data_IF_648971527595
#
_entry.id   IF_648971527595
#
_cell.length_a   1.000
_cell.length_b   1.000
_cell.length_c   1.000
_cell.angle_alpha   90.00
_cell.angle_beta   90.00
_cell.angle_gamma   90.00
#
_symmetry.space_group_name_H-M   'P 1'
#
loop_
_entity.id
_entity.type
_entity.pdbx_description
1 polymer ?
#
# COMPACT_ATOMS: atom_id res chain seq x y z
N UNK A 1 -15.43 -18.79 6.82
CA UNK A 1 -14.96 -19.54 5.33
C UNK A 1 -15.69 -20.34 4.99
N UNK A 2 -15.95 -20.63 3.87
CA UNK A 2 -17.65 -21.93 3.83
C UNK A 2 -16.28 -22.77 3.44
N UNK A 3 -17.27 -24.19 4.17
CA UNK A 3 -16.50 -25.57 4.15
C UNK A 3 -15.83 -26.17 2.87
N UNK A 4 -16.70 -26.18 1.79
CA UNK A 4 -16.52 -26.49 0.65
C UNK A 4 -15.27 -25.58 -0.10
N UNK A 5 -15.62 -24.21 0.03
CA UNK A 5 -14.36 -23.66 -1.08
C UNK A 5 -12.65 -23.68 0.49
N UNK A 6 -12.81 -24.33 1.40
CA UNK A 6 -11.79 -24.67 2.21
C UNK A 6 -11.39 -25.88 1.64
N UNK A 7 -12.09 -26.75 1.44
CA UNK A 7 -11.88 -28.31 0.58
C UNK A 7 -11.71 -28.06 -0.90
N UNK A 8 -11.79 -27.31 -1.29
CA UNK A 8 -11.39 -27.05 -3.07
C UNK A 8 -10.28 -26.20 -3.18
N UNK A 9 -9.47 -25.82 -1.91
CA UNK A 9 -8.59 -24.78 -2.05
C UNK A 9 -7.51 -25.76 -1.57
N UNK A 10 -7.89 -26.75 -0.52
CA UNK A 10 -6.90 -27.89 -0.12
C UNK A 10 -6.51 -29.10 -1.21
N UNK A 11 -7.77 -29.11 -2.07
CA UNK A 11 -7.99 -30.33 -3.62
C UNK A 11 -6.46 -29.58 -3.78
N UNK A 12 -6.61 -28.64 -4.37
CA UNK A 12 -5.86 -27.70 -5.25
C UNK A 12 -4.72 -27.24 -5.02
N UNK A 13 -4.18 -27.06 -4.09
CA UNK A 13 -2.55 -27.10 -3.36
C UNK A 13 -2.46 -28.57 -3.54
N UNK A 14 -2.83 -29.62 -3.23
CA UNK A 14 -2.59 -31.05 -3.43
C UNK A 14 -1.93 -31.60 -4.85
N UNK A 15 -2.93 -30.91 -5.54
CA UNK A 15 -2.73 -31.59 -6.96
C UNK A 15 -1.64 -30.38 -7.77
N UNK A 16 -1.46 -29.39 -7.55
CA UNK A 16 -0.61 -28.51 -8.09
C UNK A 16 0.78 -28.61 -7.12
N UNK A 17 1.12 -29.42 -6.00
CA UNK A 17 2.02 -29.56 -4.84
C UNK A 17 3.33 -28.90 -5.86
N UNK A 18 3.23 -29.64 -7.21
CA UNK A 18 5.28 -29.56 -8.07
C UNK A 18 5.09 -28.50 -8.85
N UNK A 19 4.13 -27.71 -8.87
CA UNK A 19 3.97 -26.16 -9.81
C UNK A 19 4.44 -25.38 -8.58
N UNK A 20 6.09 -24.53 -8.55
CA UNK A 20 5.74 -23.20 -8.06
C UNK A 20 5.08 -21.99 -8.28
N UNK A 21 4.86 -21.91 -9.67
CA UNK A 21 3.77 -20.65 -10.21
C UNK A 21 2.16 -21.21 -9.92
N UNK A 22 1.95 -21.93 -9.69
CA UNK A 22 0.27 -22.73 -9.72
C UNK A 22 0.21 -22.45 -7.38
N UNK A 23 1.33 -22.87 -6.63
CA UNK A 23 1.41 -22.51 -5.67
C UNK A 23 0.80 -21.14 -5.27
N UNK A 24 1.77 -20.27 -5.82
CA UNK A 24 1.77 -18.79 -5.53
C UNK A 24 0.94 -18.59 -6.17
N UNK A 25 -0.03 -18.77 -6.76
CA UNK A 25 -1.49 -18.30 -7.38
C UNK A 25 -2.09 -18.79 -6.30
N UNK A 26 -2.22 -20.08 -5.92
CA UNK A 26 -3.55 -20.49 -4.69
C UNK A 26 -3.18 -19.76 -3.64
N UNK A 27 -1.91 -19.65 -3.25
CA UNK A 27 -1.64 -18.58 -2.13
C UNK A 27 -2.22 -17.06 -1.97
N UNK A 28 -2.49 -16.87 -3.28
CA UNK A 28 -3.04 -15.39 -3.52
C UNK A 28 -4.31 -15.29 -3.16
N UNK A 29 -4.75 -16.09 -4.00
CA UNK A 29 -6.36 -16.63 -3.97
C UNK A 29 -6.85 -16.98 -2.67
N UNK A 30 -6.29 -17.78 -1.92
CA UNK A 30 -6.59 -17.71 -0.59
C UNK A 30 -6.66 -16.70 0.27
N UNK A 31 -5.07 -15.54 0.64
CA UNK A 31 -5.34 -14.58 1.29
C UNK A 31 -6.56 -13.46 0.58
N UNK A 32 -6.93 -13.36 -0.57
CA UNK A 32 -8.14 -12.77 -1.07
C UNK A 32 -9.45 -13.11 -0.69
N UNK A 33 -9.87 -14.51 -0.49
CA UNK A 33 -10.83 -15.08 0.23
C UNK A 33 -10.63 -14.91 1.64
N UNK A 34 -9.87 -15.05 2.50
CA UNK A 34 -9.61 -15.28 3.85
C UNK A 34 -9.88 -13.37 4.41
N UNK A 35 -9.27 -12.21 3.31
CA UNK A 35 -9.88 -10.29 3.35
C UNK A 35 -11.22 -10.71 3.31
N UNK A 36 -11.60 -11.29 2.30
CA UNK A 36 -13.05 -11.15 2.08
C UNK A 36 -13.81 -11.62 3.41
N UNK A 37 -13.67 -12.31 4.04
CA UNK A 37 -14.28 -13.50 4.63
C UNK A 37 -14.45 -12.33 6.17
N UNK A 38 -13.29 -11.56 6.60
CA UNK A 38 -12.80 -10.55 6.98
C UNK A 38 -13.83 -9.29 7.06
N UNK A 39 -13.90 -9.01 5.91
CA UNK A 39 -14.98 -8.23 5.80
C UNK A 39 -16.31 -8.25 5.84
N UNK A 40 -16.88 -9.55 6.02
CA UNK A 40 -18.09 -9.92 5.73
C UNK A 40 -18.59 -10.48 7.67
N UNK A 41 -17.78 -10.08 8.84
CA UNK A 41 -17.17 -10.10 9.95
C UNK A 41 -17.49 -9.10 10.63
N UNK A 42 -17.66 -8.24 9.95
CA UNK A 42 -17.76 -6.12 10.69
C UNK A 42 -19.42 -6.40 10.60
N UNK A 43 -19.70 -6.32 11.82
CA UNK A 43 -20.88 -5.72 12.58
C UNK A 43 -21.18 -4.26 12.20
N UNK A 44 -22.24 -4.15 11.36
CA UNK A 44 -22.39 -2.38 11.24
C UNK A 44 -22.72 -1.87 12.68
N UNK A 45 -21.67 -0.81 13.36
CA UNK A 45 -21.57 0.35 14.19
C UNK A 45 -21.93 0.90 12.82
N UNK A 46 -22.44 2.06 13.01
CA UNK A 46 -23.43 3.59 12.80
C UNK A 46 -21.87 3.94 12.64
N UNK A 47 -20.61 4.00 13.30
CA UNK A 47 -19.52 4.94 13.20
C UNK A 47 -18.66 4.54 11.91
N UNK A 48 -18.66 5.41 10.78
CA UNK A 48 -17.31 5.25 9.78
C UNK A 48 -16.29 4.61 10.39
N UNK A 49 -16.16 3.40 9.85
CA UNK A 49 -14.99 2.23 10.98
C UNK A 49 -13.31 3.49 10.70
N UNK A 50 -13.74 4.13 9.50
CA UNK A 50 -12.27 5.11 8.47
C UNK A 50 -12.71 6.14 8.45
N UNK A 51 -12.63 7.60 9.64
CA UNK A 51 -13.56 8.92 9.33
C UNK A 51 -12.13 9.36 8.45
N UNK A 52 -12.68 10.21 7.25
CA UNK A 52 -11.19 11.46 7.13
C UNK A 52 -11.73 12.58 7.15
N UNK A 53 -10.37 13.09 7.49
CA UNK A 53 -11.04 14.86 7.68
C UNK A 53 -12.22 15.53 6.50
N UNK A 54 -12.47 16.32 7.07
CA UNK A 54 -13.78 16.80 6.63
C UNK A 54 -13.27 17.70 5.46
N UNK A 55 -11.86 18.48 5.31
CA UNK A 55 -11.59 18.93 4.11
C UNK A 55 -11.32 18.21 2.65
N UNK A 56 -11.17 16.93 2.91
CA UNK A 56 -11.15 15.97 2.08
C UNK A 56 -12.52 15.56 2.02
N UNK A 57 -13.75 15.25 2.54
CA UNK A 57 -15.31 15.01 2.66
C UNK A 57 -15.76 16.38 1.76
N UNK A 58 -15.38 17.48 1.90
CA UNK A 58 -16.26 18.48 1.42
C UNK A 58 -16.17 18.75 -0.49
N UNK A 59 -14.47 17.94 -0.87
CA UNK A 59 -14.31 17.95 -2.21
C UNK A 59 -15.39 16.93 -3.07
N UNK A 60 -15.33 17.68 -4.65
CA UNK A 60 -16.42 16.95 -5.04
C UNK A 60 -15.41 15.76 -5.50
N UNK A 61 -14.42 15.81 -6.18
CA UNK A 61 -13.29 14.83 -6.43
C UNK A 61 -12.09 14.29 -5.36
N UNK A 62 -12.39 13.56 -4.56
CA UNK A 62 -11.26 13.44 -4.13
C UNK A 62 -10.99 11.70 -3.65
N UNK A 63 -9.57 11.57 -3.34
CA UNK A 63 -9.21 10.07 -3.28
C UNK A 63 -8.24 10.27 -2.06
N UNK A 64 -8.55 9.73 -0.63
CA UNK A 64 -7.46 9.77 0.16
C UNK A 64 -6.72 8.20 -0.22
N UNK A 65 -5.49 8.04 0.27
CA UNK A 65 -4.71 6.99 0.20
C UNK A 65 -3.60 6.69 1.10
N UNK A 66 -3.85 5.90 2.12
CA UNK A 66 -2.93 5.52 3.73
C UNK A 66 -1.59 4.81 2.54
N UNK A 67 -0.82 4.58 3.16
CA UNK A 67 0.26 3.72 2.99
C UNK A 67 1.41 4.05 4.14
N UNK A 68 1.68 2.24 4.44
CA UNK A 68 2.84 1.71 5.30
C UNK A 68 3.76 0.94 4.93
N UNK A 69 5.08 0.81 5.72
CA UNK A 69 5.83 -0.51 5.27
C UNK A 69 6.87 -0.98 6.40
N UNK A 70 6.48 -2.17 6.51
CA UNK A 70 7.46 -2.54 8.02
C UNK A 70 8.58 -3.90 7.35
N UNK A 71 9.57 -3.79 8.16
CA UNK A 71 10.70 -4.83 7.53
C UNK A 71 11.16 -5.64 9.08
N UNK A 72 11.40 -7.11 9.22
CA UNK A 72 11.64 -7.51 10.27
C UNK A 72 13.61 -7.72 10.01
N UNK A 73 14.04 -6.80 11.14
CA UNK A 73 15.43 -6.91 10.51
C UNK A 73 16.12 -5.77 9.85
N UNK A 74 16.62 -4.87 9.23
CA UNK A 74 16.87 -3.71 8.24
C UNK A 74 18.39 -3.88 7.81
N UNK A 75 18.53 -4.65 6.79
CA UNK A 75 17.59 -5.22 5.91
C UNK A 75 16.98 -6.59 6.29
N UNK A 76 15.85 -7.32 5.31
CA UNK A 76 15.54 -8.63 6.23
C UNK A 76 14.10 -8.39 5.18
N UNK A 77 13.47 -9.70 5.36
CA UNK A 77 11.79 -9.67 4.84
C UNK A 77 10.82 -9.00 5.53
N UNK A 78 10.33 -8.13 4.67
CA UNK A 78 9.41 -6.89 4.59
C UNK A 78 8.49 -7.11 4.08
N UNK A 79 7.35 -5.94 4.16
CA UNK A 79 6.09 -6.35 3.71
C UNK A 79 5.88 -4.13 3.30
N UNK A 80 4.63 -4.45 2.49
CA UNK A 80 4.22 -2.94 2.31
C UNK A 80 2.34 -3.02 2.41
N UNK A 81 1.84 -1.95 2.76
CA UNK A 81 0.29 -1.94 2.76
C UNK A 81 -0.32 -0.83 2.45
N UNK A 82 -1.36 -0.70 1.42
CA UNK A 82 -1.89 0.51 1.10
C UNK A 82 -3.32 0.21 0.99
N UNK A 83 -4.50 1.48 1.45
CA UNK A 83 -5.83 1.33 1.59
C UNK A 83 -5.84 2.68 0.71
N UNK A 84 -7.08 2.44 -0.08
CA UNK A 84 -7.98 3.67 -0.62
C UNK A 84 -9.19 3.78 -0.30
N UNK A 85 -9.35 5.09 -0.36
CA UNK A 85 -11.14 5.24 0.61
C UNK A 85 -11.67 6.81 -0.59
N UNK A 86 -12.71 6.35 -0.86
CA UNK A 86 -12.97 7.93 -1.92
C UNK A 86 -13.30 8.95 -0.92
N UNK A 87 -14.13 10.16 -1.25
CA UNK A 87 -14.19 11.33 -0.54
C UNK A 87 -15.79 11.09 0.40
N UNK A 88 -16.51 9.58 0.45
CA UNK A 88 -17.32 9.34 1.28
C UNK A 88 -16.91 8.89 2.68
N UNK A 89 -15.93 8.08 2.30
CA UNK A 89 -15.39 7.60 3.31
C UNK A 89 -15.33 5.90 2.97
N UNK A 90 -15.64 5.85 1.66
CA UNK A 90 -15.91 4.03 1.15
C UNK A 90 -14.12 3.76 0.67
N UNK A 91 -13.95 2.50 1.37
CA UNK A 91 -12.55 1.94 1.33
C UNK A 91 -13.05 1.69 -0.18
N UNK A 92 -12.15 1.94 -1.00
CA UNK A 92 -12.19 1.22 -2.81
C UNK A 92 -11.57 -0.04 -2.63
N UNK A 93 -9.91 -0.36 -1.81
CA UNK A 93 -9.31 -1.24 -1.95
C UNK A 93 -8.26 -1.27 -0.61
N UNK A 94 -8.09 -2.40 -0.36
CA UNK A 94 -6.51 -2.98 0.61
C UNK A 94 -5.99 -3.63 -0.44
N UNK A 95 -4.11 -3.01 -0.37
CA UNK A 95 -3.47 -4.09 -0.96
C UNK A 95 -2.34 -4.01 -0.13
N UNK A 96 -1.38 -5.20 0.11
CA UNK A 96 -0.42 -5.57 -0.03
C UNK A 96 0.66 -6.30 -0.28
N UNK A 97 1.64 -6.53 0.38
CA UNK A 97 2.93 -7.37 -0.46
C UNK A 97 3.97 -7.58 0.59
N UNK A 98 4.54 -8.73 0.35
CA UNK A 98 6.21 -8.86 0.80
C UNK A 98 7.11 -9.13 -0.27
N UNK A 99 8.19 -8.39 0.44
CA UNK A 99 9.77 -8.79 -0.37
C UNK A 99 10.57 -9.71 0.67
N UNK A 100 11.58 -10.39 0.13
CA UNK A 100 11.94 -11.52 1.04
C UNK A 100 13.79 -11.24 1.54
N UNK A 101 13.82 -9.59 1.10
CA UNK A 101 15.30 -8.81 1.10
C UNK A 101 14.87 -7.38 0.66
N UNK A 102 14.49 -6.98 1.94
CA UNK A 102 14.40 -5.46 1.96
C UNK A 102 14.93 -4.47 2.88
N UNK A 103 14.72 -3.47 2.81
CA UNK A 103 14.81 -2.52 4.03
C UNK A 103 13.13 -1.67 3.99
N UNK A 104 12.83 -0.95 5.44
CA UNK A 104 11.73 -0.20 5.94
C UNK A 104 11.46 0.85 4.82
N UNK A 105 12.44 1.81 4.70
CA UNK A 105 12.32 2.31 3.81
C UNK A 105 11.94 2.62 2.20
N UNK A 106 12.40 0.90 1.27
CA UNK A 106 11.85 0.17 0.40
C UNK A 106 10.65 -0.15 0.70
N UNK A 107 9.79 -0.53 1.72
CA UNK A 107 8.60 -0.84 1.85
C UNK A 107 7.77 0.40 1.96
N UNK A 108 8.00 1.37 2.41
CA UNK A 108 7.58 2.57 2.71
C UNK A 108 7.38 3.14 1.54
N UNK A 109 8.25 3.06 0.51
CA UNK A 109 8.36 3.85 -0.91
C UNK A 109 7.33 2.76 -1.69
N UNK A 110 7.48 1.70 -1.62
CA UNK A 110 6.70 0.63 -2.74
C UNK A 110 5.30 0.56 -2.10
N UNK A 111 4.72 1.09 -1.00
CA UNK A 111 3.19 1.31 -0.47
C UNK A 111 2.92 2.21 -1.14
N UNK A 112 3.69 3.34 -0.78
CA UNK A 112 2.85 4.63 -2.01
C UNK A 112 2.85 4.38 -3.21
N UNK A 113 3.74 3.28 -4.12
CA UNK A 113 3.52 2.84 -5.56
C UNK A 113 2.32 2.04 -5.73
N UNK A 114 2.42 1.02 -4.78
CA UNK A 114 1.47 -0.43 -5.51
C UNK A 114 0.02 0.85 -4.90
N UNK A 115 0.06 1.04 -3.85
CA UNK A 115 -1.55 2.65 -3.46
C UNK A 115 -1.61 3.14 -4.74
N UNK A 116 -0.58 3.95 -5.26
CA UNK A 116 -1.11 4.56 -6.75
C UNK A 116 -1.75 3.70 -7.86
N UNK A 117 -0.89 2.66 -8.10
CA UNK A 117 -1.12 1.76 -8.93
C UNK A 117 -2.45 1.32 -8.67
N UNK A 118 -2.85 0.99 -7.99
CA UNK A 118 -4.08 0.24 -7.48
C UNK A 118 -5.36 1.33 -7.78
N UNK A 119 -4.85 2.28 -7.82
CA UNK A 119 -6.16 3.68 -7.23
C UNK A 119 -6.08 3.79 -9.01
N UNK A 120 -4.80 4.16 -10.10
CA UNK A 120 -4.81 4.30 -11.43
C UNK A 120 -5.69 3.33 -11.91
N UNK A 121 -5.89 1.67 -11.43
CA UNK A 121 -6.60 0.98 -12.19
C UNK A 121 -8.03 1.06 -11.85
N UNK A 122 -8.13 1.10 -11.18
CA UNK A 122 -9.98 1.66 -10.51
C UNK A 122 -10.69 2.74 -10.96
N UNK A 123 -9.80 3.58 -11.28
CA UNK A 123 -9.98 5.02 -11.89
C UNK A 123 -10.38 4.90 -13.20
N UNK A 124 -9.44 4.12 -14.07
CA UNK A 124 -9.18 4.30 -15.52
C UNK A 124 -8.69 5.75 -15.76
N UNK A 125 -9.01 6.80 -16.43
CA UNK A 125 -8.17 7.56 -17.53
C UNK A 125 -8.77 9.21 -16.57
N UNK A 126 -9.30 9.12 -15.71
CA UNK A 126 -9.83 10.06 -15.03
C UNK A 126 -8.94 10.51 -14.37
N UNK A 127 -7.97 11.29 -14.98
CA UNK A 127 -6.87 12.76 -13.47
C UNK A 127 -7.40 13.72 -13.19
N UNK A 128 -8.76 14.45 -13.26
CA UNK A 128 -9.57 15.41 -12.74
C UNK A 128 -10.02 15.09 -11.33
N UNK A 129 -8.98 14.91 -10.57
CA UNK A 129 -9.16 14.54 -8.99
C UNK A 129 -7.99 14.91 -8.26
N UNK A 130 -8.40 15.68 -6.66
CA UNK A 130 -7.75 15.57 -6.13
C UNK A 130 -7.06 14.14 -5.02
N UNK A 131 -5.50 14.01 -4.93
CA UNK A 131 -5.25 13.30 -4.35
C UNK A 131 -4.62 12.67 -3.06
N UNK A 132 -4.75 12.96 -1.92
CA UNK A 132 -4.66 13.04 -0.49
C UNK A 132 -3.24 11.51 -0.52
N UNK A 133 -2.35 11.17 -0.31
CA UNK A 133 -1.53 10.22 -0.28
C UNK A 133 -1.02 10.24 1.71
N UNK A 134 -1.69 9.83 2.39
CA UNK A 134 -1.11 9.80 3.73
C UNK A 134 0.00 8.93 4.33
N UNK A 135 1.28 9.17 4.61
CA UNK A 135 2.10 8.24 5.14
C UNK A 135 3.06 8.92 6.29
N UNK A 136 2.58 7.80 7.88
CA UNK A 136 3.95 8.18 8.65
C UNK A 136 5.33 8.19 8.30
N UNK A 137 5.83 8.20 7.25
CA UNK A 137 7.55 7.94 6.73
C UNK A 137 7.76 9.01 6.28
N UNK A 138 8.32 9.94 7.10
CA UNK A 138 9.02 11.37 6.56
C UNK A 138 10.05 11.02 5.09
N UNK A 139 10.14 9.71 5.55
CA UNK A 139 11.58 9.46 4.08
C UNK A 139 10.68 9.93 2.82
N UNK A 140 9.31 9.06 2.93
CA UNK A 140 8.75 9.25 1.50
C UNK A 140 8.25 10.22 1.23
N UNK A 141 7.24 11.33 2.31
CA UNK A 141 6.66 12.29 2.23
C UNK A 141 7.74 13.54 1.47
N UNK A 142 9.11 13.28 2.79
CA UNK A 142 10.31 14.63 2.15
C UNK A 142 11.03 14.23 0.87
N UNK A 143 11.24 12.89 0.90
CA UNK A 143 11.04 12.39 -0.55
C UNK A 143 11.01 13.32 -1.70
N UNK A 144 9.28 13.27 -1.94
CA UNK A 144 8.70 13.69 -2.87
C UNK A 144 8.57 15.22 -2.90
N UNK A 145 8.56 15.59 -2.19
CA UNK A 145 8.43 17.01 -1.69
C UNK A 145 9.72 17.81 -1.41
N UNK A 146 10.85 17.58 -1.35
CA UNK A 146 12.32 18.32 -1.54
C UNK A 146 13.46 17.82 -2.31
N UNK A 147 13.18 16.43 -1.96
CA UNK A 147 14.60 15.73 -2.57
C UNK A 147 14.10 15.33 -4.30
N UNK A 148 13.38 14.38 -4.77
CA UNK A 148 13.47 14.35 -5.99
C UNK A 148 13.43 15.66 -7.05
N UNK A 149 12.83 16.76 -6.71
CA UNK A 149 12.89 17.90 -7.48
C UNK A 149 14.47 18.69 -7.16
N UNK A 150 15.11 18.20 -6.49
CA UNK A 150 16.93 18.61 -6.64
C UNK A 150 17.38 17.86 -7.19
N UNK A 151 17.21 16.08 -7.02
CA UNK A 151 17.56 15.06 -8.10
C UNK A 151 17.64 15.02 -9.45
N UNK A 152 16.45 15.45 -9.53
CA UNK A 152 15.97 16.07 -11.02
C UNK A 152 16.59 17.27 -11.89
N UNK A 153 16.80 17.87 -11.06
CA UNK A 153 17.21 19.19 -11.89
C UNK A 153 19.01 19.00 -12.04
N UNK A 154 19.60 17.34 -10.95
CA UNK A 154 21.03 17.12 -11.25
C UNK A 154 21.08 15.90 -11.48
N UNK A 155 20.35 15.29 -12.66
CA UNK A 155 20.19 14.26 -13.08
C UNK A 155 19.85 12.85 -12.55
N UNK A 156 19.37 13.22 -11.51
CA UNK A 156 19.11 11.69 -10.24
C UNK A 156 20.36 12.36 -9.72
N UNK A 157 21.09 12.56 -9.18
CA UNK A 157 22.13 12.65 -8.29
C UNK A 157 21.78 13.64 -6.82
N UNK A 158 22.11 13.25 -5.89
CA UNK A 158 22.20 13.83 -4.64
C UNK A 158 23.43 15.49 -4.57
N UNK A 159 23.85 16.16 -3.39
CA UNK A 159 24.42 17.80 -3.44
C UNK A 159 26.20 17.04 -3.60
N UNK A 160 25.95 16.15 -3.04
CA UNK A 160 27.23 15.25 -2.89
C UNK A 160 27.73 14.58 -4.68
N UNK A 161 26.73 14.83 -5.60
CA UNK A 161 27.01 13.76 -6.69
C UNK A 161 27.02 12.80 -6.73
N UNK A 162 26.19 11.86 -5.61
CA UNK A 162 26.07 10.35 -5.23
C UNK A 162 24.83 10.34 -5.59
N UNK A 163 24.78 9.16 -6.35
CA UNK A 163 23.40 8.23 -6.58
C UNK A 163 22.52 8.22 -5.34
N UNK A 164 21.36 8.54 -5.58
CA UNK A 164 20.34 8.22 -4.08
C UNK A 164 20.12 6.75 -3.63
N UNK A 165 20.24 6.59 -2.91
CA UNK A 165 19.87 5.60 -2.09
C UNK A 165 18.28 5.19 -2.79
N UNK A 166 17.67 3.79 -3.25
CA UNK A 166 16.57 3.18 -3.76
C UNK A 166 16.24 4.15 -4.78
N UNK A 167 17.15 4.42 -5.49
CA UNK A 167 17.06 5.31 -6.78
C UNK A 167 15.86 4.62 -7.69
N UNK A 168 16.13 3.70 -8.18
CA UNK A 168 14.64 2.93 -8.94
C UNK A 168 13.37 2.78 -8.66
N UNK A 169 13.21 3.22 -7.40
CA UNK A 169 11.80 2.87 -6.45
C UNK A 169 11.08 4.98 -6.32
N UNK A 170 12.64 5.64 -6.31
CA UNK A 170 12.21 7.00 -6.23
C UNK A 170 11.84 7.36 -7.72
N UNK A 171 12.40 6.81 -8.60
CA UNK A 171 12.05 7.24 -9.99
C UNK A 171 10.73 6.47 -10.74
N UNK A 172 10.58 5.21 -10.28
CA UNK A 172 8.93 4.08 -10.35
C UNK A 172 7.95 6.05 -9.93
N UNK A 173 8.11 5.73 -8.24
CA UNK A 173 7.06 7.08 -7.99
C UNK A 173 6.75 8.57 -8.21
N UNK A 174 8.37 9.02 -9.03
CA UNK A 174 8.03 10.31 -9.86
C UNK A 174 7.10 10.05 -11.06
N UNK A 175 7.32 8.67 -11.50
CA UNK A 175 6.63 8.27 -12.92
C UNK A 175 5.26 8.15 -12.63
N UNK A 176 4.31 7.30 -11.57
CA UNK A 176 3.65 7.08 -11.10
C UNK A 176 2.77 8.43 -10.71
N UNK A 177 3.47 9.75 -9.86
CA UNK A 177 3.15 10.90 -9.73
C UNK A 177 2.85 11.34 -10.56
N UNK A 178 3.29 11.52 -11.65
CA UNK A 178 2.76 12.26 -13.28
C UNK A 178 1.93 11.66 -13.70
N UNK A 179 1.01 10.70 -13.23
CA UNK A 179 -0.35 10.53 -13.57
C UNK A 179 -1.29 10.84 -12.81
N UNK A 180 -0.91 12.12 -11.42
CA UNK A 180 -1.57 12.41 -10.83
C UNK A 180 -1.35 14.01 -10.90
N UNK A 181 -2.12 14.80 -11.43
CA UNK A 181 -0.98 16.32 -11.57
C UNK A 181 -1.73 16.78 -10.05
N UNK A 182 -2.77 16.62 -9.27
CA UNK A 182 -2.96 16.79 -8.14
C UNK A 182 -2.51 15.75 -7.12
N UNK A 183 -1.99 15.42 -6.97
CA UNK A 183 -1.23 14.51 -6.39
C UNK A 183 -0.87 15.01 -4.67
N UNK A 184 -1.09 15.04 -3.33
CA UNK A 184 -0.18 15.61 -2.55
C UNK A 184 0.08 14.33 -1.37
N UNK A 185 1.28 15.09 -0.95
CA UNK A 185 1.90 13.55 0.03
C UNK A 185 1.65 14.33 1.43
N UNK A 186 0.89 13.53 2.46
CA UNK A 186 0.58 14.33 4.04
C UNK A 186 1.49 13.59 4.51
N UNK A 187 2.32 14.20 5.58
CA UNK A 187 2.47 13.59 7.21
C UNK A 187 1.69 13.26 8.34
N UNK A 188 1.54 11.90 8.27
CA UNK A 188 0.65 11.76 9.62
C UNK A 188 1.79 11.04 10.55
N UNK A 189 1.76 11.72 11.82
CA UNK A 189 2.24 10.76 13.08
C UNK A 189 1.86 9.59 13.55
N UNK A 190 2.55 8.23 12.95
CA UNK A 190 2.67 7.11 13.30
C UNK A 190 2.18 7.07 14.57
N UNK A 191 1.51 5.35 15.17
CA UNK A 191 1.16 5.24 16.04
C UNK A 191 -0.08 6.39 16.96
N UNK A 192 -0.91 7.39 16.41
CA UNK A 192 -1.21 8.27 16.81
C UNK A 192 -2.38 8.73 16.60
N UNK A 193 -3.31 7.55 16.78
CA UNK A 193 -4.98 7.45 16.24
C UNK A 193 -5.39 7.38 15.04
N UNK A 194 -4.73 7.49 13.87
CA UNK A 194 -5.01 7.59 12.49
C UNK A 194 -5.49 6.18 11.96
N UNK A 195 -6.68 5.54 12.34
CA UNK A 195 -6.98 4.45 11.98
C UNK A 195 -6.84 3.37 10.45
N UNK A 196 -7.02 4.40 9.55
CA UNK A 196 -6.29 4.30 8.43
C UNK A 196 -4.68 3.45 8.40
N UNK A 197 -4.08 4.68 8.78
CA UNK A 197 -2.36 4.03 8.78
C UNK A 197 -2.22 2.71 10.08
N UNK A 198 -2.79 2.92 11.04
CA UNK A 198 -2.94 1.58 11.75
C UNK A 198 -3.63 0.40 11.26
N UNK A 199 -4.20 0.19 10.13
CA UNK A 199 -5.08 -0.68 8.99
C UNK A 199 -4.08 -0.61 8.41
N UNK A 200 -3.00 -0.70 7.51
CA UNK A 200 -2.12 -0.37 6.96
C UNK A 200 -0.90 -1.08 7.71
N UNK A 201 -0.07 -0.53 9.08
CA UNK A 201 0.63 -1.45 9.90
C UNK A 201 -0.05 -2.41 9.94
N UNK A 202 -1.15 -2.76 10.26
CA UNK A 202 -2.10 -4.09 10.43
C UNK A 202 -1.77 -5.14 9.31
N UNK A 203 -2.21 -4.93 8.10
CA UNK A 203 -2.24 -5.38 7.10
C UNK A 203 -0.54 -5.94 6.58
N UNK A 204 0.66 -5.00 6.36
CA UNK A 204 1.84 -5.06 6.83
C UNK A 204 2.20 -6.36 7.40
N UNK A 205 2.04 -6.23 8.61
CA UNK A 205 2.61 -7.14 10.19
C UNK A 205 1.83 -8.51 9.39
N UNK A 206 0.41 -8.74 9.57
CA UNK A 206 0.41 -9.53 9.04
C UNK A 206 0.34 -10.55 8.15
N UNK A 207 1.08 -9.52 6.79
CA UNK A 207 2.02 -10.19 5.57
C UNK A 207 3.37 -11.13 5.94
N UNK A 208 3.81 -10.29 6.90
CA UNK A 208 5.14 -10.79 7.30
C UNK A 208 5.14 -12.09 7.78
N UNK A 209 3.60 -11.93 8.82
CA UNK A 209 3.68 -12.90 9.83
C UNK A 209 3.56 -14.31 9.40
N UNK A 210 2.20 -13.95 7.81
CA UNK A 210 2.46 -15.49 6.85
C UNK A 210 3.54 -15.96 6.23
N UNK A 211 4.66 -14.79 6.16
CA UNK A 211 5.88 -15.72 5.66
C UNK A 211 6.51 -16.17 6.39
N UNK A 212 6.84 -16.77 7.74
CA UNK A 212 7.51 -17.13 8.76
C UNK A 212 7.23 -18.42 9.35
N UNK A 213 5.73 -18.88 8.33
CA UNK A 213 5.03 -20.22 8.06
C UNK A 213 5.17 -20.95 7.26
N UNK A 214 6.29 -20.61 5.17
CA UNK A 214 6.65 -21.08 4.83
C UNK A 214 8.43 -21.48 4.45
#
# INVERSE_FOLDING_TARGET
MDTDLQLALNTLKKNFSGDREAQKALLLLERKIKAQALDDEVIPTDEEPFPLPEDIKIKKKAFALFADGACRGNPGPGSWASMGQDQSGKVLFEVFGVENQTTNNQMEIQAAIEGLLELKRIMGSTLDCEIFLFSDSKYVVEGMEKWIPEWKKRGWKKADNKIPENLNRWQKLDEIKGYFPRLQFIWVKGHAGHPQNERCDQLANHALDEIDFI
#
